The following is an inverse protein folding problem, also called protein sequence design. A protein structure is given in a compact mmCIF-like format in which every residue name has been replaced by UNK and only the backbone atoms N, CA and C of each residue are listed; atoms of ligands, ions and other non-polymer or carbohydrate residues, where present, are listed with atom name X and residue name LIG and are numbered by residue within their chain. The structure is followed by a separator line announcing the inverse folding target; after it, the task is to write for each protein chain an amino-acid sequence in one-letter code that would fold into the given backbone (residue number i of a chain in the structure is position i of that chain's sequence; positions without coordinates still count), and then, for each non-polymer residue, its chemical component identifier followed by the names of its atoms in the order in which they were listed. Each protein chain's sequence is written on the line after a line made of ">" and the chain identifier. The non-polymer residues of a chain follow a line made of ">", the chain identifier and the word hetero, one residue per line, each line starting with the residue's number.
data_IF_714143430784
#
_entry.id   IF_714143430784
#
_cell.length_a   1.000
_cell.length_b   1.000
_cell.length_c   1.000
_cell.angle_alpha   90.00
_cell.angle_beta   90.00
_cell.angle_gamma   90.00
#
_symmetry.space_group_name_H-M   'P 1'
#
loop_
_entity.id
_entity.type
_entity.pdbx_description
1 polymer ?
#
# COMPACT_ATOMS: atom_id res chain seq x y z
N UNK A 1 -1.15 17.44 -8.42
CA UNK A 1 -0.12 15.96 -8.10
C UNK A 1 -1.06 15.14 -7.21
N UNK A 2 -1.01 13.73 -7.31
CA UNK A 2 -1.66 12.62 -6.90
C UNK A 2 -0.38 12.59 -5.82
N UNK A 3 -0.90 12.31 -4.59
CA UNK A 3 -0.12 11.97 -3.32
C UNK A 3 -0.54 10.67 -2.91
N UNK A 4 0.53 9.91 -2.58
CA UNK A 4 0.78 8.44 -2.39
C UNK A 4 1.60 8.02 -1.77
N UNK A 5 0.70 7.61 -0.49
CA UNK A 5 1.41 6.74 0.39
C UNK A 5 2.05 5.72 0.57
N UNK A 6 3.33 4.82 0.17
CA UNK A 6 3.95 3.66 0.50
C UNK A 6 4.39 2.90 1.59
N UNK A 7 3.72 2.03 1.78
CA UNK A 7 3.89 0.96 2.98
C UNK A 7 4.69 -0.21 2.39
N UNK A 8 5.85 -0.47 3.83
CA UNK A 8 6.46 -1.59 3.18
C UNK A 8 7.44 -2.22 4.61
N UNK A 9 7.89 -3.41 3.80
CA UNK A 9 8.60 -4.06 4.80
C UNK A 9 9.97 -3.89 4.82
N UNK A 10 10.39 -2.55 5.94
CA UNK A 10 11.66 -2.39 5.88
C UNK A 10 12.77 -3.81 5.70
N UNK A 11 12.93 -4.68 6.41
CA UNK A 11 13.28 -6.03 6.68
C UNK A 11 13.56 -6.56 5.21
N UNK A 12 12.73 -6.33 4.36
CA UNK A 12 13.03 -6.87 2.86
C UNK A 12 13.30 -5.86 2.05
N UNK A 13 14.49 -6.27 1.63
CA UNK A 13 15.69 -5.39 0.93
C UNK A 13 14.94 -5.14 -0.62
N UNK A 14 14.14 -5.83 -1.34
CA UNK A 14 13.20 -5.92 -2.91
C UNK A 14 12.18 -4.91 -2.19
N UNK A 15 11.33 -5.12 -1.59
CA UNK A 15 10.57 -3.94 -1.06
C UNK A 15 10.98 -2.50 -1.07
N UNK A 16 11.94 -2.41 -0.21
CA UNK A 16 12.65 -1.12 0.18
C UNK A 16 13.11 -0.66 -1.06
N UNK A 17 13.93 -1.47 -1.93
CA UNK A 17 14.57 -0.68 -2.80
C UNK A 17 13.68 -0.44 -3.92
N UNK A 18 12.33 -1.08 -4.65
CA UNK A 18 11.25 -0.67 -5.16
C UNK A 18 10.52 0.33 -4.40
N UNK A 19 10.57 0.96 -3.50
CA UNK A 19 9.81 1.90 -2.68
C UNK A 19 10.41 3.04 -3.05
N UNK A 20 11.55 3.04 -3.05
CA UNK A 20 12.48 4.30 -2.98
C UNK A 20 12.81 4.74 -4.69
N UNK A 21 12.87 3.39 -5.56
CA UNK A 21 12.72 3.70 -6.56
C UNK A 21 11.45 4.28 -6.79
N UNK A 22 10.27 4.06 -6.57
CA UNK A 22 8.92 4.38 -6.77
C UNK A 22 8.78 6.26 -6.41
N UNK A 23 9.34 6.33 -5.45
CA UNK A 23 9.84 7.91 -5.12
C UNK A 23 10.22 8.98 -5.98
N UNK A 24 11.62 8.39 -6.81
CA UNK A 24 12.16 9.13 -7.58
C UNK A 24 11.34 8.94 -8.82
N UNK A 25 10.74 7.43 -9.24
CA UNK A 25 9.88 7.70 -10.52
C UNK A 25 8.90 8.55 -10.54
N UNK A 26 8.25 8.57 -9.49
CA UNK A 26 6.86 9.05 -8.97
C UNK A 26 7.00 10.65 -9.67
N UNK A 27 8.14 11.36 -9.15
CA UNK A 27 7.87 12.63 -9.56
C UNK A 27 8.24 13.13 -11.22
N UNK A 28 8.48 12.12 -11.75
CA UNK A 28 8.37 12.12 -13.40
C UNK A 28 6.91 11.87 -13.90
N UNK A 29 6.18 11.56 -12.97
CA UNK A 29 4.80 11.25 -13.68
C UNK A 29 3.84 11.85 -13.03
N UNK A 30 4.29 12.97 -11.71
CA UNK A 30 3.65 13.79 -11.36
C UNK A 30 3.29 12.97 -9.96
N UNK A 31 3.19 12.33 -9.26
CA UNK A 31 3.17 11.35 -8.63
C UNK A 31 4.14 12.14 -7.31
N UNK A 32 3.57 12.13 -6.44
CA UNK A 32 4.33 12.86 -4.72
C UNK A 32 4.16 11.41 -3.66
N UNK A 33 5.30 10.37 -3.84
CA UNK A 33 5.41 9.24 -3.21
C UNK A 33 6.08 9.85 -1.54
N UNK A 34 5.32 9.61 -0.53
CA UNK A 34 6.10 9.62 0.71
C UNK A 34 5.89 8.38 1.03
N UNK A 35 7.05 8.24 2.42
CA UNK A 35 7.23 6.88 2.56
C UNK A 35 7.10 7.14 4.50
N UNK A 36 7.09 5.90 4.94
CA UNK A 36 6.86 5.91 6.48
C UNK A 36 8.36 6.35 7.33
N UNK A 37 8.01 7.08 8.44
CA UNK A 37 8.74 7.35 9.25
C UNK A 37 8.87 6.52 10.48
N UNK A 38 10.30 5.53 10.12
CA UNK A 38 10.13 4.41 11.42
C UNK A 38 11.42 4.47 12.22
N UNK A 39 12.25 5.53 12.00
CA UNK A 39 13.22 6.14 12.97
C UNK A 39 13.19 6.18 14.46
N UNK A 40 13.88 4.99 15.10
CA UNK A 40 13.55 5.63 16.52
C UNK A 40 12.68 4.20 17.02
N UNK A 41 11.37 4.90 17.71
CA UNK A 41 10.22 4.26 18.86
C UNK A 41 9.58 3.00 18.13
N UNK A 42 9.28 2.07 18.34
CA UNK A 42 8.02 1.33 17.60
C UNK A 42 6.76 1.74 17.97
N UNK A 43 6.15 1.98 16.90
CA UNK A 43 5.13 2.51 16.98
C UNK A 43 4.57 3.15 15.45
N UNK A 44 3.46 3.44 15.48
CA UNK A 44 2.90 4.90 14.46
C UNK A 44 3.10 6.21 14.85
N UNK A 45 4.52 6.45 14.07
CA UNK A 45 4.62 8.29 14.57
C UNK A 45 3.54 9.10 13.69
N UNK A 46 3.48 10.48 14.40
CA UNK A 46 2.92 11.43 13.85
C UNK A 46 3.11 11.68 12.89
N UNK A 47 4.12 11.96 12.38
CA UNK A 47 5.08 12.07 10.66
C UNK A 47 4.68 10.98 10.05
N UNK A 48 4.36 10.10 10.22
CA UNK A 48 3.64 8.98 9.46
C UNK A 48 2.05 8.78 8.91
N UNK A 49 1.62 9.12 10.12
CA UNK A 49 0.12 9.40 10.30
C UNK A 49 -0.16 10.53 8.93
N UNK A 50 0.56 11.61 9.24
CA UNK A 50 0.29 13.07 8.69
C UNK A 50 0.54 12.89 6.87
N UNK A 51 1.46 11.96 6.94
CA UNK A 51 1.48 11.69 5.50
C UNK A 51 0.73 11.09 4.87
N UNK A 52 0.30 9.51 5.89
CA UNK A 52 -1.46 8.98 5.21
C UNK A 52 -1.74 10.00 5.22
N UNK A 53 -2.55 10.87 6.09
CA UNK A 53 -3.66 12.02 6.23
C UNK A 53 -3.21 12.74 4.73
N UNK A 54 -2.21 12.84 4.12
CA UNK A 54 -2.19 13.47 2.67
C UNK A 54 -2.36 13.29 2.14
N UNK A 55 -2.05 11.96 1.67
CA UNK A 55 -1.92 11.09 0.52
C UNK A 55 -3.44 10.86 0.22
N UNK A 56 -3.88 10.58 -1.86
CA UNK A 56 -5.03 10.43 -2.00
C UNK A 56 -5.20 9.11 -2.18
N UNK A 57 -3.99 8.76 -2.42
CA UNK A 57 -4.01 6.79 -2.45
C UNK A 57 -3.31 6.01 -1.28
N UNK A 58 -3.44 4.74 -0.54
CA UNK A 58 -2.31 4.25 -0.10
C UNK A 58 -1.63 2.94 -0.27
N UNK A 59 -0.69 2.84 -1.04
CA UNK A 59 -0.37 1.47 -1.47
C UNK A 59 0.60 0.88 -0.49
N UNK A 60 0.44 -0.74 -0.44
CA UNK A 60 0.81 -1.13 0.80
C UNK A 60 1.86 -2.51 -0.19
N UNK A 61 2.89 -2.77 -0.62
CA UNK A 61 3.74 -4.12 -0.87
C UNK A 61 3.58 -5.25 0.55
N UNK A 62 2.88 -6.08 -0.62
CA UNK A 62 2.61 -7.85 0.52
C UNK A 62 3.43 -8.64 -0.04
N UNK A 63 4.54 -8.39 -0.57
CA UNK A 63 5.76 -9.52 -1.18
C UNK A 63 5.76 -10.93 -0.58
N UNK A 64 6.12 -10.47 1.04
CA UNK A 64 6.28 -11.35 2.25
C UNK A 64 5.18 -11.02 3.21
N UNK A 65 5.14 -11.50 4.31
CA UNK A 65 4.46 -11.62 5.47
C UNK A 65 4.51 -10.01 5.99
N UNK A 66 3.38 -9.37 6.48
CA UNK A 66 2.93 -8.15 6.90
C UNK A 66 3.19 -8.11 8.17
N UNK A 67 4.36 -6.93 8.41
CA UNK A 67 5.16 -6.44 9.70
C UNK A 67 4.37 -6.18 10.76
N UNK A 68 4.41 -5.98 11.85
CA UNK A 68 3.57 -4.99 12.66
C UNK A 68 3.43 -3.39 12.52
N UNK A 69 4.70 -3.30 12.05
CA UNK A 69 4.40 -0.99 11.42
C UNK A 69 3.62 -1.50 10.11
N UNK A 70 3.67 -2.35 9.21
CA UNK A 70 2.89 -2.01 7.79
C UNK A 70 1.17 -2.14 8.28
N UNK A 71 0.76 -3.44 9.27
CA UNK A 71 -0.05 -3.59 9.76
C UNK A 71 -0.84 -2.58 10.51
N UNK A 72 0.03 -1.70 11.45
CA UNK A 72 -0.51 -0.33 11.89
C UNK A 72 -1.19 0.56 10.65
N UNK A 73 -0.12 1.18 9.66
CA UNK A 73 -0.38 1.55 8.51
C UNK A 73 -1.66 1.77 7.73
N UNK A 74 -1.56 0.24 8.01
CA UNK A 74 -3.20 -0.37 7.11
C UNK A 74 -4.43 0.47 7.57
N UNK A 75 -3.94 -0.01 9.21
CA UNK A 75 -5.51 -0.01 9.77
C UNK A 75 -5.32 1.76 10.07
N UNK A 76 -4.45 2.46 10.62
CA UNK A 76 -4.66 3.47 10.31
C UNK A 76 -5.49 4.75 9.02
N UNK A 77 -4.62 3.97 7.77
CA UNK A 77 -4.81 4.36 6.38
C UNK A 77 -6.86 4.22 6.32
N UNK A 78 -7.16 2.93 7.00
CA UNK A 78 -8.61 1.91 6.43
C UNK A 78 -9.64 3.46 7.13
N UNK A 79 -9.25 3.61 8.94
CA UNK A 79 -9.62 4.61 9.71
C UNK A 79 -10.15 5.85 8.85
N UNK A 80 -9.07 6.07 8.35
CA UNK A 80 -9.16 7.46 7.55
C UNK A 80 -9.52 7.38 6.09
N UNK A 81 -9.78 6.16 5.71
CA UNK A 81 -11.11 5.56 4.52
C UNK A 81 -10.28 6.19 3.39
N UNK A 82 -8.59 5.81 3.35
CA UNK A 82 -7.84 6.12 2.18
C UNK A 82 -8.39 4.32 1.17
N UNK A 83 -8.06 4.91 0.11
CA UNK A 83 -8.50 3.81 -1.47
C UNK A 83 -6.94 2.71 -1.04
N UNK A 84 -6.98 1.92 -0.97
CA UNK A 84 -5.88 0.96 -1.11
C UNK A 84 -5.85 0.29 -1.65
N UNK A 85 -4.10 0.15 -2.66
CA UNK A 85 -4.01 -0.57 -3.39
C UNK A 85 -2.71 -1.44 -2.87
N UNK A 86 -3.06 -2.62 -3.32
CA UNK A 86 -1.78 -4.24 -2.64
C UNK A 86 -1.14 -4.32 -3.72
N UNK A 87 0.18 -4.25 -3.32
CA UNK A 87 0.74 -5.03 -4.86
C UNK A 87 1.96 -6.10 -4.32
N UNK A 88 1.62 -7.53 -4.63
CA UNK A 88 1.80 -8.55 -4.14
C UNK A 88 2.95 -9.48 -5.32
N UNK A 89 3.53 -10.32 -4.80
CA UNK A 89 4.33 -10.80 -5.44
C UNK A 89 3.46 -12.05 -5.88
N UNK A 90 3.52 -12.69 -6.82
CA UNK A 90 2.42 -13.73 -7.34
C UNK A 90 2.12 -15.02 -6.49
N UNK A 91 3.67 -15.36 -5.97
CA UNK A 91 3.99 -16.54 -5.05
C UNK A 91 2.99 -16.30 -4.21
N UNK A 92 2.83 -15.17 -3.49
CA UNK A 92 2.28 -14.76 -2.32
C UNK A 92 0.85 -14.67 -2.29
N UNK A 93 0.17 -14.29 -3.61
CA UNK A 93 -1.23 -13.76 -3.72
C UNK A 93 -1.98 -14.85 -2.73
N UNK A 94 -1.79 -16.13 -2.87
CA UNK A 94 -2.71 -17.03 -2.29
C UNK A 94 -3.38 -16.71 -0.93
N UNK A 95 -1.85 -16.49 0.03
CA UNK A 95 -1.90 -16.25 1.36
C UNK A 95 -2.20 -15.74 1.86
N UNK A 96 -3.19 -14.10 1.43
CA UNK A 96 -3.39 -13.07 1.50
C UNK A 96 -4.95 -12.73 1.28
N UNK A 97 -5.63 -13.94 0.76
CA UNK A 97 -7.21 -13.99 0.21
C UNK A 97 -7.82 -12.60 0.23
N UNK A 98 -7.00 -11.35 -0.24
CA UNK A 98 -7.51 -10.15 -0.13
C UNK A 98 -8.33 -9.99 -1.26
N UNK A 99 -10.01 -10.09 -1.09
CA UNK A 99 -10.61 -9.35 -1.91
C UNK A 99 -11.17 -8.46 -2.14
N UNK A 100 -11.51 -7.76 -3.25
CA UNK A 100 -12.15 -6.78 -3.17
C UNK A 100 -11.45 -5.27 -2.69
N UNK A 101 -9.98 -5.62 -2.97
CA UNK A 101 -9.04 -4.25 -3.19
C UNK A 101 -8.33 -4.28 -4.51
N UNK A 102 -7.46 -3.15 -5.12
CA UNK A 102 -7.22 -3.00 -5.97
C UNK A 102 -5.69 -3.96 -6.70
N UNK A 103 -6.12 -5.12 -6.80
CA UNK A 103 -4.64 -5.80 -6.78
C UNK A 103 -3.50 -5.40 -8.22
N UNK A 104 -2.14 -5.43 -7.49
CA UNK A 104 -1.47 -5.33 -8.49
C UNK A 104 -0.61 -6.64 -8.42
N UNK A 105 -0.46 -7.47 -9.14
CA UNK A 105 0.84 -8.30 -9.30
C UNK A 105 1.90 -7.69 -9.79
N UNK A 106 3.19 -8.13 -9.27
CA UNK A 106 4.53 -7.32 -9.13
C UNK A 106 5.67 -8.43 -9.05
N UNK A 107 6.06 -9.09 -10.46
CA UNK A 107 7.23 -9.72 -10.13
C UNK A 107 8.24 -8.92 -10.04
N UNK A 108 9.56 -9.19 -9.37
CA UNK A 108 10.74 -8.02 -9.52
C UNK A 108 11.28 -8.60 -10.71
N UNK A 109 11.68 -9.81 -11.02
CA UNK A 109 12.66 -10.33 -12.20
C UNK A 109 12.02 -10.19 -13.21
N UNK A 110 10.97 -9.89 -13.85
CA UNK A 110 10.80 -9.82 -14.90
C UNK A 110 10.13 -8.46 -15.28
N UNK A 111 9.40 -7.66 -14.47
CA UNK A 111 8.34 -6.29 -14.07
C UNK A 111 9.71 -5.22 -13.62
N UNK A 112 9.53 -4.15 -13.92
CA UNK A 112 9.80 -2.97 -13.68
C UNK A 112 9.16 -1.93 -12.73
N UNK A 113 9.38 -0.74 -12.10
CA UNK A 113 8.61 0.01 -11.52
C UNK A 113 7.58 0.85 -11.86
N UNK A 114 8.14 1.19 -13.50
CA UNK A 114 6.89 1.98 -14.47
C UNK A 114 5.52 1.04 -14.09
N UNK A 115 6.00 -0.31 -14.48
CA UNK A 115 4.44 -0.74 -13.99
C UNK A 115 3.83 -0.68 -13.31
N UNK A 116 4.04 -0.78 -11.93
CA UNK A 116 3.01 -0.05 -11.09
C UNK A 116 2.35 1.08 -10.78
N UNK A 117 3.14 2.18 -11.58
CA UNK A 117 2.70 3.54 -11.80
C UNK A 117 2.03 3.62 -12.88
N UNK A 118 1.84 2.39 -13.80
CA UNK A 118 0.89 2.41 -14.74
C UNK A 118 -0.89 2.12 -14.02
N UNK A 119 -0.49 0.96 -13.38
CA UNK A 119 -1.29 0.61 -12.89
C UNK A 119 -1.92 1.47 -11.74
N UNK A 120 -1.04 1.99 -11.09
CA UNK A 120 -1.72 3.46 -10.06
C UNK A 120 -2.63 4.59 -10.70
N UNK A 121 -2.39 4.65 -12.08
CA UNK A 121 -2.49 6.26 -13.18
C UNK A 121 -4.26 5.33 -13.13
N UNK A 122 -4.23 3.80 -13.29
CA UNK A 122 -5.52 3.38 -14.27
C UNK A 122 -6.49 3.29 -12.68
N UNK A 123 -6.06 3.48 -11.27
CA UNK A 123 -6.60 3.28 -10.29
C UNK A 123 -6.94 5.29 -10.11
N UNK A 124 -6.40 6.16 -10.42
CA UNK A 124 -6.72 7.81 -9.97
C UNK A 124 -7.74 7.64 -11.56
N UNK A 125 -7.43 7.10 -12.85
CA UNK A 125 -8.64 7.95 -13.61
C UNK A 125 -9.72 6.91 -13.51
N UNK A 126 -9.86 5.96 -12.69
CA UNK A 126 -11.48 5.24 -11.78
C UNK A 126 -11.97 5.94 -11.12
N UNK A 127 -11.03 6.14 -10.45
CA UNK A 127 -11.83 7.06 -9.01
C UNK A 127 -12.46 8.20 -9.12
N UNK A 128 -12.10 8.87 -10.38
CA UNK A 128 -13.12 10.14 -10.61
C UNK A 128 -14.21 10.05 -11.30
N UNK A 129 -14.86 8.61 -11.92
CA UNK A 129 -15.60 7.96 -12.36
C UNK A 129 -16.79 7.15 -11.32
N UNK A 130 -15.98 7.25 -9.64
CA UNK A 130 -16.81 6.86 -9.25
C UNK A 130 -16.42 6.35 -7.78
N UNK A 131 -16.89 7.70 -6.89
CA UNK A 131 -16.33 7.78 -5.54
C UNK A 131 -16.97 6.65 -4.77
N UNK A 132 -18.44 6.33 -4.90
CA UNK A 132 -19.33 5.63 -3.75
C UNK A 132 -18.67 4.01 -3.57
N UNK A 133 -17.95 3.24 -4.65
CA UNK A 133 -17.98 2.06 -4.80
C UNK A 133 -16.56 1.95 -3.70
N UNK A 134 -15.60 2.73 -3.66
CA UNK A 134 -14.46 2.99 -3.20
C UNK A 134 -14.06 2.72 -1.69
N UNK A 135 -15.14 3.41 -0.99
CA UNK A 135 -15.05 3.73 -0.07
C UNK A 135 -16.02 2.23 0.63
N UNK A 136 -16.76 1.46 0.24
CA UNK A 136 -17.15 0.14 0.59
C UNK A 136 -16.30 -1.17 0.49
N UNK A 137 -15.61 -0.74 -0.46
CA UNK A 137 -14.49 -1.74 -0.64
C UNK A 137 -13.44 -1.78 0.30
N UNK A 138 -12.94 -0.41 0.79
CA UNK A 138 -11.92 -0.30 1.62
C UNK A 138 -12.62 -1.25 3.28
N UNK A 139 -13.73 -0.85 3.54
CA UNK A 139 -14.27 -1.31 5.02
C UNK A 139 -14.10 -2.65 4.90
N UNK A 140 -14.55 -3.62 3.94
CA UNK A 140 -14.41 -5.29 3.95
C UNK A 140 -12.66 -5.33 3.64
N UNK A 141 -11.89 -4.90 3.24
CA UNK A 141 -10.47 -5.14 3.47
C UNK A 141 -10.08 -5.11 5.01
N UNK A 142 -10.37 -4.07 5.53
CA UNK A 142 -9.97 -4.23 6.93
C UNK A 142 -10.35 -5.27 7.46
N UNK A 143 -11.35 -6.04 7.74
CA UNK A 143 -11.43 -6.73 8.71
C UNK A 143 -11.58 -8.01 8.23
N UNK A 144 -10.53 -8.19 6.46
CA UNK A 144 -10.04 -9.21 6.63
C UNK A 144 -8.79 -9.47 6.54
N UNK A 145 -7.96 -8.29 6.98
CA UNK A 145 -6.90 -8.55 7.24
C UNK A 145 -6.53 -8.26 9.16
N UNK A 146 -7.13 -7.82 9.46
CA UNK A 146 -7.42 -8.02 10.91
C UNK A 146 -7.45 -9.29 11.15
N UNK A 147 -8.45 -10.20 10.43
CA UNK A 147 -8.68 -11.12 10.82
C UNK A 147 -7.62 -12.18 10.08
N UNK A 148 -7.00 -12.06 9.35
CA UNK A 148 -5.71 -12.61 8.57
C UNK A 148 -4.76 -12.59 9.60
N UNK A 149 -4.48 -11.58 10.16
CA UNK A 149 -3.30 -11.10 11.08
C UNK A 149 -3.95 -11.89 12.41
N UNK A 150 -4.77 -11.77 13.01
CA UNK A 150 -4.94 -12.32 14.04
C UNK A 150 -4.86 -13.72 14.12
N UNK A 151 -5.11 -14.63 13.32
CA UNK A 151 -5.73 -16.31 13.16
C UNK A 151 -3.84 -16.52 12.85
N UNK A 152 -2.71 -15.83 12.90
CA UNK A 152 -1.57 -16.08 12.48
C UNK A 152 -0.75 -16.04 13.57
N UNK A 153 -1.35 -15.36 14.74
CA UNK A 153 -0.54 -14.63 16.46
C UNK A 153 -0.70 -16.00 16.89
N UNK A 154 -2.00 -17.04 16.79
CA UNK A 154 -1.97 -18.18 17.85
C UNK A 154 -1.71 -19.72 17.31
#
# INVERSE_FOLDING_TARGET
>A
MTNIFVSYNQNVQAEQSLALRLQTLGALYNLGISLPDRVGRAGLKETTKQRIDKADLFLVFATRNLTKPVVDEINYALTAKKKIIVVYDKDVKNNLNIKEVHEIEYDGKRDNPEKIIGEINKVISKSKEDDTVGAFVLVGLGLLLLAALTSKNK
#
